data_IF_636677233785
#
_entry.id   IF_636677233785
#
_cell.length_a   1.000
_cell.length_b   1.000
_cell.length_c   1.000
_cell.angle_alpha   90.00
_cell.angle_beta   90.00
_cell.angle_gamma   90.00
#
_symmetry.space_group_name_H-M   'P 1'
#
loop_
_entity.id
_entity.type
_entity.pdbx_description
1 polymer ?
#
# COMPACT_ATOMS: atom_id res chain seq x y z
N UNK A 1 -47.89 -32.82 6.36
CA UNK A 1 -46.25 -32.32 5.45
C UNK A 1 -46.46 -30.64 4.88
N UNK A 2 -47.81 -29.99 5.17
CA UNK A 2 -47.74 -28.37 4.42
C UNK A 2 -46.81 -27.52 4.95
N UNK A 3 -46.30 -27.67 6.58
CA UNK A 3 -45.67 -26.59 7.55
C UNK A 3 -44.41 -26.48 7.26
N UNK A 4 -43.59 -27.63 6.96
CA UNK A 4 -42.19 -27.82 6.74
C UNK A 4 -41.73 -27.41 5.41
N UNK A 5 -42.70 -27.53 4.32
CA UNK A 5 -42.59 -26.81 3.07
C UNK A 5 -42.67 -25.61 3.30
N UNK A 6 -43.39 -24.91 4.35
CA UNK A 6 -43.42 -23.03 4.43
C UNK A 6 -42.68 -23.17 5.23
N UNK A 7 -42.17 -23.47 6.18
CA UNK A 7 -40.74 -23.02 7.19
C UNK A 7 -39.52 -22.91 6.11
N UNK A 8 -39.63 -24.06 5.21
CA UNK A 8 -37.97 -24.20 4.26
C UNK A 8 -38.25 -23.12 3.17
N UNK A 9 -39.22 -22.50 2.88
CA UNK A 9 -39.85 -21.58 2.14
C UNK A 9 -39.19 -20.12 2.55
N UNK A 10 -39.45 -20.01 4.06
CA UNK A 10 -39.46 -18.78 4.63
C UNK A 10 -37.47 -18.50 4.96
N UNK A 11 -36.73 -19.96 5.30
CA UNK A 11 -35.35 -20.01 5.30
C UNK A 11 -34.92 -19.88 4.90
N UNK A 12 -34.93 -19.91 2.99
CA UNK A 12 -34.51 -19.44 1.64
C UNK A 12 -34.44 -18.19 1.12
N UNK A 13 -36.17 -17.38 1.98
CA UNK A 13 -35.65 -16.36 1.39
C UNK A 13 -35.39 -15.07 2.67
N UNK A 14 -35.18 -15.45 3.72
CA UNK A 14 -34.52 -14.78 4.70
C UNK A 14 -33.02 -15.18 4.30
N UNK A 15 -31.84 -15.81 3.77
CA UNK A 15 -30.95 -15.86 3.21
C UNK A 15 -31.04 -15.15 2.09
N UNK A 16 -31.85 -15.10 1.49
CA UNK A 16 -31.62 -14.81 0.21
C UNK A 16 -31.37 -13.20 0.24
N UNK A 17 -32.50 -12.79 2.02
CA UNK A 17 -32.14 -11.12 1.29
C UNK A 17 -30.99 -10.54 2.04
N UNK A 18 -30.44 -11.42 3.04
CA UNK A 18 -28.66 -11.43 3.46
C UNK A 18 -27.98 -10.53 2.77
N UNK A 19 -27.87 -11.43 1.65
CA UNK A 19 -26.56 -11.44 0.61
C UNK A 19 -26.99 -10.57 -0.39
N UNK A 20 -28.23 -9.78 -0.50
CA UNK A 20 -28.68 -8.39 -0.96
C UNK A 20 -27.88 -7.53 -0.36
N UNK A 21 -28.33 -7.44 0.35
CA UNK A 21 -27.58 -6.48 1.26
C UNK A 21 -26.15 -6.34 1.90
N UNK A 22 -25.46 -7.11 1.13
CA UNK A 22 -24.08 -7.01 1.86
C UNK A 22 -23.63 -5.82 0.31
N UNK A 23 -23.08 -4.59 0.83
CA UNK A 23 -22.44 -3.69 0.51
C UNK A 23 -20.97 -4.54 -0.90
N UNK A 24 -21.40 -4.67 -1.94
CA UNK A 24 -20.75 -5.60 -3.53
C UNK A 24 -19.18 -5.11 -3.12
N UNK A 25 -18.54 -5.99 -2.51
CA UNK A 25 -16.63 -5.88 -2.07
C UNK A 25 -16.46 -6.19 -3.58
N UNK A 26 -16.49 -4.99 -4.57
CA UNK A 26 -16.06 -5.16 -5.47
C UNK A 26 -15.31 -3.74 -5.90
N UNK A 27 -14.06 -3.57 -5.71
CA UNK A 27 -13.06 -2.57 -6.07
C UNK A 27 -12.79 -3.40 -7.55
N UNK A 28 -13.38 -2.50 -8.87
CA UNK A 28 -12.19 -2.92 -9.90
C UNK A 28 -11.11 -2.22 -9.97
N UNK A 29 -10.27 -2.91 -10.03
CA UNK A 29 -8.68 -2.29 -10.55
C UNK A 29 -7.69 -2.01 -9.64
N UNK A 30 -6.18 -2.61 -9.40
CA UNK A 30 -5.59 -2.00 -10.73
C UNK A 30 -4.93 -3.04 -11.80
N UNK A 31 -4.81 -3.38 -13.06
CA UNK A 31 -4.68 -3.49 -14.20
C UNK A 31 -3.45 -3.03 -14.52
N UNK A 32 -2.92 -2.53 -13.29
CA UNK A 32 -1.53 -1.87 -13.77
C UNK A 32 -0.55 -2.16 -14.00
N UNK A 33 -0.11 -0.73 -14.81
CA UNK A 33 1.35 -0.96 -15.62
C UNK A 33 1.76 0.39 -15.57
N UNK A 34 2.17 1.03 -14.04
CA UNK A 34 2.98 1.53 -13.92
C UNK A 34 4.83 1.15 -13.68
N UNK A 35 5.35 1.68 -14.57
CA UNK A 35 6.95 1.53 -14.69
C UNK A 35 7.21 3.29 -14.69
N UNK A 36 8.54 3.51 -13.61
CA UNK A 36 8.95 4.42 -13.69
C UNK A 36 10.28 5.19 -12.47
N UNK A 37 11.45 4.77 -12.73
CA UNK A 37 12.41 4.73 -11.83
C UNK A 37 12.89 6.74 -11.67
N UNK A 38 13.08 7.11 -10.87
CA UNK A 38 13.36 8.69 -10.32
C UNK A 38 14.69 8.83 -8.93
N UNK A 39 15.30 9.82 -9.91
CA UNK A 39 15.94 9.74 -8.38
C UNK A 39 16.28 11.68 -8.10
N UNK A 40 16.86 11.65 -7.29
CA UNK A 40 17.54 12.94 -6.87
C UNK A 40 18.69 13.12 -6.08
N UNK A 41 19.10 14.36 -6.03
CA UNK A 41 20.58 14.52 -4.62
C UNK A 41 20.73 15.73 -4.91
N UNK A 42 21.06 16.28 -3.37
CA UNK A 42 21.46 17.70 -3.17
C UNK A 42 22.79 17.67 -2.19
N UNK A 43 23.57 17.84 -2.81
CA UNK A 43 24.71 18.03 -2.25
C UNK A 43 25.23 19.81 -1.96
N UNK A 44 25.22 20.27 -0.65
CA UNK A 44 25.62 21.74 -0.35
C UNK A 44 26.56 21.85 0.43
N UNK A 45 27.69 21.38 0.89
CA UNK A 45 28.73 20.98 2.09
C UNK A 45 28.33 22.73 2.84
N UNK A 46 28.42 23.78 2.26
CA UNK A 46 28.41 25.00 2.86
C UNK A 46 27.49 25.54 3.55
N UNK A 47 26.18 24.38 3.54
CA UNK A 47 24.84 24.95 3.82
C UNK A 47 24.65 23.50 4.30
N UNK A 48 25.78 22.66 5.27
CA UNK A 48 25.24 21.17 5.85
C UNK A 48 24.39 20.71 5.32
N UNK A 49 24.27 20.49 3.82
CA UNK A 49 22.81 19.84 3.47
C UNK A 49 23.30 18.44 2.46
N UNK A 50 22.97 17.24 2.96
CA UNK A 50 23.45 16.46 2.01
C UNK A 50 22.26 15.60 2.20
N UNK A 51 21.12 15.08 1.36
CA UNK A 51 20.11 14.20 1.05
C UNK A 51 20.19 14.00 -0.39
N UNK A 52 19.50 13.01 -0.45
CA UNK A 52 19.01 11.81 -1.60
C UNK A 52 17.44 10.91 -1.63
N UNK A 53 16.81 10.98 -3.00
CA UNK A 53 15.84 10.40 -3.15
C UNK A 53 15.94 9.79 -3.78
N UNK A 54 15.90 7.78 -4.04
CA UNK A 54 15.25 7.73 -5.06
C UNK A 54 14.38 6.58 -5.32
N UNK A 55 13.16 6.56 -5.88
CA UNK A 55 11.98 5.56 -6.24
C UNK A 55 12.17 4.24 -7.44
N UNK A 56 11.77 3.26 -7.02
CA UNK A 56 11.37 2.76 -8.40
C UNK A 56 9.83 2.18 -8.44
N UNK A 57 9.45 1.79 -9.53
CA UNK A 57 7.75 1.49 -9.28
C UNK A 57 7.56 0.15 -10.47
N UNK A 58 7.11 -0.68 -10.23
CA UNK A 58 6.91 -1.66 -11.17
C UNK A 58 5.63 -2.48 -10.71
N UNK A 59 4.48 -2.44 -11.36
CA UNK A 59 3.22 -2.78 -11.56
C UNK A 59 2.85 -1.96 -10.28
N UNK A 60 2.20 -3.18 -8.91
CA UNK A 60 1.90 -3.50 -7.75
C UNK A 60 2.72 -2.80 -6.97
N UNK A 61 4.41 -3.22 -7.05
CA UNK A 61 5.57 -3.26 -6.30
C UNK A 61 6.32 -1.63 -6.36
N UNK A 62 6.00 -1.09 -5.36
CA UNK A 62 6.80 0.31 -5.29
C UNK A 62 8.15 0.23 -4.32
N UNK A 63 9.13 0.34 -4.66
CA UNK A 63 10.38 0.41 -3.50
C UNK A 63 11.30 1.93 -3.70
N UNK A 64 11.64 2.17 -2.41
CA UNK A 64 12.66 3.73 -2.28
C UNK A 64 13.59 3.68 -1.21
N UNK A 65 14.58 4.51 -1.38
CA UNK A 65 14.60 5.17 -0.19
C UNK A 65 15.47 6.83 0.20
N UNK A 66 15.22 7.31 1.34
CA UNK A 66 15.30 8.62 1.37
C UNK A 66 16.56 8.40 1.95
N UNK A 67 17.71 9.39 2.01
CA UNK A 67 18.85 10.00 2.72
C UNK A 67 19.22 11.30 3.09
N UNK A 68 19.43 11.33 4.28
CA UNK A 68 19.37 12.98 5.05
C UNK A 68 20.36 12.67 5.94
N UNK A 69 21.96 13.50 5.80
CA UNK A 69 22.61 13.98 6.97
C UNK A 69 22.01 14.43 7.83
N UNK A 70 22.38 14.33 8.95
CA UNK A 70 21.88 14.86 10.22
C UNK A 70 22.67 15.53 11.02
N UNK A 71 22.00 16.64 11.91
CA UNK A 71 23.32 17.94 12.40
C UNK A 71 24.12 17.08 13.53
N UNK A 72 24.18 15.57 13.78
CA UNK A 72 24.86 14.75 14.74
C UNK A 72 26.19 14.56 13.86
N UNK A 73 25.94 14.20 12.57
CA UNK A 73 26.83 13.90 11.78
C UNK A 73 26.66 12.28 11.37
N UNK A 74 25.77 12.04 11.43
CA UNK A 74 25.67 10.35 11.40
C UNK A 74 24.37 10.84 9.93
N UNK A 75 24.21 9.63 8.80
CA UNK A 75 23.22 9.58 8.05
C UNK A 75 22.12 8.73 8.25
N UNK A 76 20.76 9.37 8.41
CA UNK A 76 19.71 8.73 8.96
C UNK A 76 19.08 8.20 7.07
N UNK A 77 18.96 6.93 7.09
CA UNK A 77 18.17 6.63 6.00
C UNK A 77 17.13 5.33 6.17
N UNK A 78 15.96 5.59 4.92
CA UNK A 78 15.16 5.28 5.29
C UNK A 78 14.53 4.45 4.03
N UNK A 79 14.58 3.05 4.08
CA UNK A 79 14.51 2.12 2.70
C UNK A 79 12.89 1.98 2.96
N UNK A 80 12.10 1.88 2.17
CA UNK A 80 10.93 1.24 2.15
C UNK A 80 10.31 0.48 0.91
N UNK A 81 9.05 -0.10 0.92
CA UNK A 81 8.49 -0.97 -0.01
C UNK A 81 7.05 -1.33 -0.14
N UNK A 82 6.47 -0.95 -0.63
CA UNK A 82 4.24 -1.27 -0.86
C UNK A 82 4.42 -1.96 -2.06
N UNK A 83 3.80 -3.25 -2.18
CA UNK A 83 3.44 -4.74 -2.53
C UNK A 83 1.94 -4.77 -2.37
N UNK A 84 1.26 -4.07 -3.51
CA UNK A 84 -0.41 -4.83 -3.36
C UNK A 84 -0.68 -3.43 -2.39
N UNK A 85 -1.73 -4.08 -1.43
CA UNK A 85 -2.47 -3.70 -0.05
C UNK A 85 -1.35 -3.99 1.06
N UNK A 86 0.09 -4.55 1.17
CA UNK A 86 0.82 -4.24 2.26
C UNK A 86 0.73 -3.10 2.94
N UNK A 87 0.56 -1.93 2.48
CA UNK A 87 -0.03 -0.70 3.15
C UNK A 87 1.98 -0.17 3.08
N UNK A 88 2.88 0.73 3.75
CA UNK A 88 3.70 1.31 3.69
C UNK A 88 4.93 0.83 4.87
N UNK A 89 5.89 -0.15 4.03
CA UNK A 89 6.73 -1.13 4.85
C UNK A 89 8.16 -0.23 4.93
N UNK A 90 9.06 0.56 5.66
CA UNK A 90 9.77 0.95 5.94
C UNK A 90 11.08 0.48 7.52
N UNK A 91 12.50 0.48 6.61
CA UNK A 91 13.31 0.02 7.65
C UNK A 91 14.36 1.58 7.71
N UNK A 92 14.27 1.92 8.52
CA UNK A 92 14.81 3.07 9.24
C UNK A 92 16.47 3.03 9.92
N UNK A 93 17.89 3.46 9.54
CA UNK A 93 18.59 2.91 9.79
C UNK A 93 19.56 3.88 9.68
N UNK A 94 20.64 4.47 10.43
CA UNK A 94 22.04 5.31 11.09
C UNK A 94 23.05 4.84 10.50
N UNK A 95 23.97 5.63 9.89
CA UNK A 95 25.46 5.46 9.50
C UNK A 95 25.67 6.46 9.78
#
# INVERSE_FOLDING_TARGET
MAYSKVLALCVLMAVAGCVLCAPQLQQPFPTSIPRYEFGYEVKAPEYGNDFAHAENRDGDSTSGQYRVLLPDGRTQIVSYTVVGDSGYVAQVSYQ
#
